data_IF_185419320060
#
_entry.id   IF_185419320060
#
_cell.length_a   1.000
_cell.length_b   1.000
_cell.length_c   1.000
_cell.angle_alpha   90.00
_cell.angle_beta   90.00
_cell.angle_gamma   90.00
#
_symmetry.space_group_name_H-M   'P 1'
#
loop_
_entity.id
_entity.type
_entity.pdbx_description
1 polymer ?
#
# COMPACT_ATOMS: atom_id res chain seq x y z
N UNK A 1 -41.66 14.23 38.26
CA UNK A 1 -40.23 14.53 38.24
C UNK A 1 -39.38 13.97 37.67
N UNK A 2 -39.21 13.39 36.27
CA UNK A 2 -38.53 12.70 35.39
C UNK A 2 -37.10 12.79 35.75
N UNK A 3 -36.62 11.41 35.81
CA UNK A 3 -35.63 11.17 35.94
C UNK A 3 -34.66 10.96 34.18
N UNK A 4 -32.72 11.39 34.52
CA UNK A 4 -31.86 11.19 33.73
C UNK A 4 -32.14 10.70 32.36
N UNK A 5 -31.28 11.10 31.37
CA UNK A 5 -30.78 10.77 30.19
C UNK A 5 -29.12 11.28 30.15
N UNK A 6 -28.53 10.76 30.98
CA UNK A 6 -27.03 10.57 30.53
C UNK A 6 -26.80 9.83 28.94
N UNK A 7 -26.88 10.06 27.45
CA UNK A 7 -26.42 9.58 26.64
C UNK A 7 -26.63 10.48 25.34
N UNK A 8 -25.36 11.08 25.47
CA UNK A 8 -24.62 11.14 23.85
C UNK A 8 -23.09 11.19 24.01
N UNK A 9 -21.93 10.60 24.35
CA UNK A 9 -20.32 10.66 23.83
C UNK A 9 -19.57 9.46 23.76
N UNK A 10 -20.78 7.91 23.97
CA UNK A 10 -19.94 6.87 24.36
C UNK A 10 -19.72 6.10 22.60
N UNK A 11 -20.12 6.67 21.49
CA UNK A 11 -20.07 5.91 20.12
C UNK A 11 -18.95 6.05 20.02
N UNK A 12 -17.96 4.38 19.93
CA UNK A 12 -17.13 4.01 19.09
C UNK A 12 -15.93 4.65 18.55
N UNK A 13 -14.77 5.02 20.40
CA UNK A 13 -13.72 4.84 20.04
C UNK A 13 -13.23 3.16 19.84
N UNK A 14 -13.71 2.20 20.04
CA UNK A 14 -13.11 1.05 19.66
C UNK A 14 -13.80 0.06 17.95
N UNK A 15 -14.79 1.11 17.29
CA UNK A 15 -15.06 0.77 16.14
C UNK A 15 -14.39 1.15 15.19
N UNK A 16 -13.59 2.48 15.63
CA UNK A 16 -12.75 3.60 14.52
C UNK A 16 -11.29 2.22 14.62
N UNK A 17 -11.08 1.99 15.39
CA UNK A 17 -9.84 0.93 15.74
C UNK A 17 -9.27 -0.34 15.50
N UNK A 18 -10.69 -0.97 15.08
CA UNK A 18 -11.43 -2.37 14.16
C UNK A 18 -11.23 -2.18 12.87
N UNK A 19 -10.98 -0.83 12.00
CA UNK A 19 -11.60 -0.90 10.55
C UNK A 19 -10.55 -1.81 9.73
N UNK A 20 -10.99 -2.17 8.66
CA UNK A 20 -9.90 -2.92 7.77
C UNK A 20 -9.41 -2.07 7.11
N UNK A 21 -9.79 -0.58 6.63
CA UNK A 21 -8.90 0.36 6.23
C UNK A 21 -7.92 0.28 7.13
N UNK A 22 -7.85 0.62 8.43
CA UNK A 22 -7.13 0.58 9.27
C UNK A 22 -5.99 0.16 9.46
N UNK A 23 -5.92 -1.80 9.84
CA UNK A 23 -5.55 -3.04 9.24
C UNK A 23 -4.34 -2.92 7.85
N UNK A 24 -5.14 -2.25 6.60
CA UNK A 24 -4.56 -2.54 5.36
C UNK A 24 -3.77 -1.05 5.25
N UNK A 25 -3.56 0.43 6.04
CA UNK A 25 -3.31 0.94 6.06
C UNK A 25 -1.73 0.72 6.90
N UNK A 26 -1.34 0.47 8.07
CA UNK A 26 -0.88 0.01 9.21
C UNK A 26 0.35 -1.25 8.17
N UNK A 27 -0.28 -2.42 7.69
CA UNK A 27 0.29 -3.31 7.05
C UNK A 27 1.09 -2.45 5.78
N UNK A 28 0.17 -1.93 4.98
CA UNK A 28 0.74 -1.02 3.79
C UNK A 28 1.96 -0.27 4.07
N UNK A 29 2.36 0.81 5.64
CA UNK A 29 3.11 1.05 5.22
C UNK A 29 4.35 0.22 6.01
N UNK A 30 4.27 -0.17 6.87
CA UNK A 30 5.44 -1.92 7.05
C UNK A 30 5.96 -2.33 6.08
N UNK A 31 5.10 -3.30 5.24
CA UNK A 31 5.51 -3.80 3.87
C UNK A 31 6.28 -2.96 3.01
N UNK A 32 5.39 -2.05 2.37
CA UNK A 32 6.05 -0.75 1.82
C UNK A 32 7.18 -0.35 2.32
N UNK A 33 7.46 0.26 3.59
CA UNK A 33 8.36 1.01 3.91
C UNK A 33 9.58 0.22 3.78
N UNK A 34 9.50 -1.40 4.44
CA UNK A 34 10.82 -2.51 4.41
C UNK A 34 10.83 -2.57 2.70
N UNK A 35 9.58 -2.46 1.84
CA UNK A 35 10.50 -2.72 0.45
C UNK A 35 10.97 -1.94 -0.22
N UNK A 36 10.90 -0.26 -0.03
CA UNK A 36 11.56 0.71 -0.39
C UNK A 36 12.70 0.82 0.57
N UNK A 37 13.19 0.13 1.72
CA UNK A 37 14.66 0.44 1.92
C UNK A 37 15.60 -0.89 0.73
N UNK A 38 14.77 -1.91 0.58
CA UNK A 38 15.70 -2.87 -0.15
C UNK A 38 15.59 -2.63 -1.53
N UNK A 39 14.64 -1.53 -2.06
CA UNK A 39 14.99 -1.27 -3.44
C UNK A 39 15.90 -0.19 -3.41
N UNK A 40 16.16 0.56 -2.54
CA UNK A 40 17.52 1.58 -2.22
C UNK A 40 18.75 1.64 -3.47
N UNK A 41 19.35 0.07 -3.17
CA UNK A 41 20.29 0.31 -3.97
C UNK A 41 20.07 0.01 -5.73
N UNK A 42 18.85 0.09 -5.92
CA UNK A 42 18.64 -0.24 -7.44
C UNK A 42 17.96 1.34 -7.94
N UNK A 43 18.33 2.59 -7.41
CA UNK A 43 18.24 3.83 -7.77
C UNK A 43 19.63 4.33 -7.50
N UNK A 44 19.95 5.36 -8.80
CA UNK A 44 21.09 5.89 -8.58
C UNK A 44 21.08 7.44 -7.96
N UNK A 45 22.53 7.39 -7.47
CA UNK A 45 21.98 9.03 -6.63
C UNK A 45 22.33 8.93 -4.82
N UNK A 46 22.35 7.96 -4.55
CA UNK A 46 22.27 7.20 -3.20
C UNK A 46 24.01 7.00 -2.39
N UNK A 47 24.64 6.76 -2.87
CA UNK A 47 25.80 6.71 -2.36
C UNK A 47 26.78 6.97 -1.49
N UNK A 48 25.89 8.75 -1.60
CA UNK A 48 26.75 9.99 -0.71
C UNK A 48 25.85 10.62 0.23
N UNK A 49 24.60 10.23 0.23
CA UNK A 49 23.43 11.18 0.45
C UNK A 49 23.62 10.81 2.14
N UNK A 50 23.03 11.65 3.08
CA UNK A 50 22.43 11.46 4.36
C UNK A 50 22.22 10.88 4.79
N UNK A 51 22.08 10.02 5.74
CA UNK A 51 20.76 8.53 6.09
C UNK A 51 19.49 9.12 6.25
N UNK A 52 19.57 10.44 6.65
CA UNK A 52 18.26 10.96 7.23
C UNK A 52 17.61 11.04 5.99
N UNK A 53 18.11 11.73 4.87
CA UNK A 53 17.20 11.97 3.92
C UNK A 53 16.90 11.13 2.86
N UNK A 54 17.36 9.93 3.17
CA UNK A 54 17.00 8.32 2.36
C UNK A 54 15.58 8.08 3.14
N UNK A 55 15.81 7.86 4.45
CA UNK A 55 14.63 7.57 5.67
C UNK A 55 13.84 8.62 4.90
N UNK A 56 13.40 9.82 4.53
CA UNK A 56 12.61 10.85 4.28
C UNK A 56 12.21 10.96 2.79
N UNK A 57 13.19 10.04 2.23
CA UNK A 57 12.97 9.57 0.56
C UNK A 57 11.84 8.56 0.58
N UNK A 58 12.15 7.08 1.66
CA UNK A 58 11.22 5.96 1.89
C UNK A 58 9.91 6.74 2.15
N UNK A 59 9.78 7.54 2.92
CA UNK A 59 8.80 7.62 4.15
C UNK A 59 7.50 8.16 3.46
N UNK A 60 8.33 9.14 2.40
CA UNK A 60 7.25 9.84 1.43
C UNK A 60 6.92 8.98 -0.23
N UNK A 61 7.84 7.90 -0.37
CA UNK A 61 7.75 7.14 -1.28
C UNK A 61 6.39 6.13 -0.52
N UNK A 62 6.59 5.62 0.56
CA UNK A 62 5.86 4.79 1.42
C UNK A 62 3.95 5.33 1.52
N UNK A 63 4.57 6.54 1.92
CA UNK A 63 3.21 7.30 2.37
C UNK A 63 2.47 7.19 0.85
N UNK A 64 2.48 7.76 -0.17
CA UNK A 64 2.34 7.15 -1.65
C UNK A 64 1.61 5.87 -1.49
N UNK A 65 2.14 5.05 -1.40
CA UNK A 65 1.83 3.76 -1.73
C UNK A 65 0.54 3.22 -0.43
N UNK A 66 0.60 3.58 0.81
CA UNK A 66 -0.42 3.70 1.28
C UNK A 66 -2.20 4.32 0.57
N UNK A 67 -1.37 5.44 0.31
CA UNK A 67 -2.69 6.07 -0.46
C UNK A 67 -3.21 5.03 -1.89
N UNK A 68 -2.47 4.40 -2.59
CA UNK A 68 -2.73 3.79 -3.37
C UNK A 68 -3.53 2.52 -2.67
N UNK A 69 -2.98 2.17 -2.46
CA UNK A 69 -3.26 0.72 -1.15
C UNK A 69 -4.98 0.87 -0.75
N UNK A 70 -4.85 1.98 -0.15
CA UNK A 70 -6.11 2.52 0.66
C UNK A 70 -7.25 2.33 -0.52
N UNK A 71 -6.86 3.00 -1.86
CA UNK A 71 -7.52 3.18 -3.22
C UNK A 71 -7.83 1.97 -3.91
N UNK A 72 -7.05 1.06 -3.90
CA UNK A 72 -7.27 -0.35 -4.32
C UNK A 72 -8.21 -0.91 -3.51
N UNK A 73 -7.78 -1.21 -2.35
CA UNK A 73 -9.14 -1.45 -1.15
C UNK A 73 -10.38 -1.14 -1.29
N UNK A 74 -10.78 0.11 -1.52
CA UNK A 74 -11.68 0.91 -1.92
C UNK A 74 -12.49 0.40 -3.19
N UNK A 75 -11.52 0.32 -4.40
CA UNK A 75 -11.83 -0.40 -5.57
C UNK A 75 -12.00 -1.74 -5.36
N UNK A 76 -11.54 -2.69 -4.58
CA UNK A 76 -12.25 -4.13 -4.34
C UNK A 76 -13.01 -4.41 -3.47
N UNK A 77 -13.46 -3.40 -2.69
CA UNK A 77 -14.70 -3.13 -1.67
C UNK A 77 -15.93 -2.97 -2.70
N UNK A 78 -15.84 -2.03 -3.21
CA UNK A 78 -16.83 -1.65 -4.49
C UNK A 78 -17.35 -3.11 -4.90
N UNK A 79 -16.38 -3.61 -5.81
CA UNK A 79 -16.27 -4.85 -6.83
C UNK A 79 -17.14 -5.53 -6.02
N UNK A 80 -16.53 -6.14 -5.15
CA UNK A 80 -16.84 -7.15 -3.95
C UNK A 80 -18.52 -6.83 -3.18
N UNK A 81 -18.78 -5.76 -3.46
CA UNK A 81 -19.96 -5.24 -2.41
C UNK A 81 -19.42 -5.33 -1.04
N UNK A 82 -18.45 -5.46 -0.51
CA UNK A 82 -18.19 -6.09 0.82
C UNK A 82 -16.94 -5.33 1.74
N UNK A 83 -16.98 -5.13 2.54
CA UNK A 83 -15.51 -3.79 3.20
C UNK A 83 -14.64 -5.01 3.89
N UNK A 84 -15.59 -6.72 4.27
CA UNK A 84 -14.54 -7.32 4.60
C UNK A 84 -14.52 -8.37 3.71
N UNK A 85 -13.98 -8.52 1.77
CA UNK A 85 -14.23 -8.94 1.09
C UNK A 85 -12.78 -10.09 0.90
N UNK A 86 -11.69 -9.72 2.14
CA UNK A 86 -10.26 -10.56 2.29
C UNK A 86 -10.78 -11.32 3.31
N UNK A 87 -12.01 -11.46 3.80
CA UNK A 87 -12.26 -12.81 4.65
C UNK A 87 -12.77 -14.05 3.90
N UNK A 88 -13.61 -13.74 2.70
CA UNK A 88 -14.59 -14.51 1.83
C UNK A 88 -13.65 -14.90 0.97
N UNK A 89 -13.50 -16.02 0.48
CA UNK A 89 -12.18 -16.23 -1.08
C UNK A 89 -13.03 -15.78 -2.23
N UNK A 90 -12.92 -14.36 -2.36
CA UNK A 90 -12.95 -13.21 -3.44
C UNK A 90 -11.83 -13.36 -4.51
N UNK A 91 -11.43 -14.03 -5.41
CA UNK A 91 -10.27 -14.21 -6.11
C UNK A 91 -10.58 -12.64 -6.74
N UNK A 92 -12.08 -12.34 -7.33
CA UNK A 92 -12.13 -11.59 -7.82
C UNK A 92 -11.97 -9.99 -7.08
N UNK A 93 -11.74 -9.75 -5.76
CA UNK A 93 -11.64 -8.80 -5.05
C UNK A 93 -10.02 -8.67 -4.67
N UNK A 94 -9.63 -9.86 -5.03
CA UNK A 94 -7.92 -9.69 -4.75
C UNK A 94 -7.51 -9.45 -6.23
N UNK A 95 -7.99 -9.91 -7.52
CA UNK A 95 -6.95 -9.23 -8.17
C UNK A 95 -7.52 -7.63 -8.88
N UNK A 96 -8.59 -7.04 -8.37
CA UNK A 96 -8.85 -6.14 -8.87
C UNK A 96 -8.19 -5.02 -7.83
N UNK A 97 -7.60 -5.39 -6.24
CA UNK A 97 -7.13 -4.99 -5.67
C UNK A 97 -5.39 -4.91 -6.30
N UNK A 98 -4.82 -5.74 -6.70
CA UNK A 98 -3.38 -5.92 -7.54
C UNK A 98 -3.74 -5.18 -8.42
N UNK A 99 -4.51 -5.31 -9.76
CA UNK A 99 -4.51 -4.57 -10.84
C UNK A 99 -4.95 -3.01 -10.84
N UNK A 100 -5.40 -2.61 -9.94
CA UNK A 100 -5.31 -1.09 -9.21
C UNK A 100 -4.37 -1.05 -8.96
N UNK A 101 -3.30 -1.28 -8.32
CA UNK A 101 -2.07 -0.49 -7.55
C UNK A 101 -0.99 -1.01 -8.59
N UNK A 102 -0.96 -1.87 -9.85
CA UNK A 102 0.07 -2.13 -10.35
C UNK A 102 -0.61 -0.83 -11.34
N UNK A 103 -1.74 -0.67 -11.47
CA UNK A 103 -2.00 0.11 -12.83
C UNK A 103 -1.72 1.85 -12.34
N UNK A 104 -1.96 1.93 -11.40
CA UNK A 104 -1.37 3.35 -10.92
C UNK A 104 -0.16 3.50 -10.48
N UNK A 105 0.45 2.58 -10.19
CA UNK A 105 1.88 2.29 -10.07
C UNK A 105 2.56 2.09 -11.73
N UNK A 106 2.41 1.87 -12.43
CA UNK A 106 2.98 2.03 -13.79
C UNK A 106 2.49 3.00 -14.83
N UNK A 107 1.53 4.01 -13.76
CA UNK A 107 1.34 5.38 -14.73
C UNK A 107 2.32 6.36 -13.89
N UNK A 108 2.78 6.01 -12.62
CA UNK A 108 3.74 7.35 -11.89
C UNK A 108 4.55 6.86 -12.47
N UNK A 109 5.26 5.49 -12.70
CA UNK A 109 6.28 5.35 -13.46
C UNK A 109 6.86 6.34 -14.45
N UNK A 110 5.45 5.88 -15.89
CA UNK A 110 6.05 6.39 -16.74
C UNK A 110 5.60 7.80 -16.56
N UNK A 111 5.24 8.45 -15.71
CA UNK A 111 5.16 10.21 -15.66
C UNK A 111 6.64 10.55 -14.94
N UNK A 112 6.95 9.40 -13.92
CA UNK A 112 8.04 10.09 -12.83
C UNK A 112 9.12 9.95 -14.24
N UNK A 113 9.96 8.48 -15.26
CA UNK A 113 10.71 8.36 -15.94
C UNK A 113 10.54 9.12 -17.30
N UNK A 114 9.51 9.33 -17.57
CA UNK A 114 9.29 10.15 -18.87
C UNK A 114 9.22 11.68 -18.90
N UNK A 115 8.22 12.23 -18.59
CA UNK A 115 7.85 13.85 -18.34
C UNK A 115 8.59 14.62 -17.54
N UNK A 116 8.72 13.99 -16.24
CA UNK A 116 9.10 14.57 -14.55
C UNK A 116 10.59 14.21 -14.78
N UNK A 117 11.17 13.36 -14.83
CA UNK A 117 12.60 13.20 -15.25
C UNK A 117 12.72 12.90 -12.91
N UNK A 118 11.66 12.31 -12.71
CA UNK A 118 12.19 12.52 -11.19
C UNK A 118 13.22 11.78 -10.39
N UNK A 119 13.19 10.90 -11.01
CA UNK A 119 14.49 9.49 -10.69
C UNK A 119 14.80 8.97 -11.54
N UNK A 120 16.45 8.56 -11.95
CA UNK A 120 17.03 7.47 -12.64
C UNK A 120 17.46 6.61 -12.25
N UNK A 121 17.30 5.34 -13.06
CA UNK A 121 17.56 4.01 -12.71
C UNK A 121 19.13 3.98 -11.98
N UNK A 122 19.70 2.63 -11.44
CA UNK A 122 21.07 2.76 -11.59
C UNK A 122 21.13 1.32 -12.42
N UNK A 123 22.18 1.35 -13.19
CA UNK A 123 22.24 -0.18 -14.09
C UNK A 123 21.92 -1.63 -13.64
N UNK A 124 21.58 -1.45 -11.80
CA UNK A 124 21.75 -2.71 -11.34
C UNK A 124 19.90 -2.80 -11.16
N UNK A 125 19.35 -2.02 -11.97
CA UNK A 125 17.83 -1.94 -11.99
C UNK A 125 17.41 -3.10 -13.01
N UNK A 126 16.85 -4.36 -12.64
CA UNK A 126 16.00 -5.01 -14.03
C UNK A 126 14.91 -4.10 -14.77
N UNK A 127 15.16 -3.93 -15.58
CA UNK A 127 14.09 -2.99 -16.53
C UNK A 127 13.15 -4.31 -17.76
N UNK A 128 12.04 -3.70 -17.96
CA UNK A 128 11.22 -4.23 -18.70
C UNK A 128 11.21 -3.81 -20.02
N UNK A 129 11.94 -5.10 -20.86
CA UNK A 129 12.51 -4.93 -22.35
C UNK A 129 11.97 -3.67 -23.39
N UNK A 130 10.29 -3.57 -22.85
CA UNK A 130 9.36 -3.43 -23.96
C UNK A 130 9.05 -1.86 -23.52
N UNK A 131 9.37 -1.80 -21.92
CA UNK A 131 8.93 -0.15 -21.50
C UNK A 131 9.76 0.59 -20.36
N UNK A 132 10.88 -0.25 -20.51
CA UNK A 132 12.31 0.91 -19.73
C UNK A 132 11.52 0.85 -18.37
N UNK A 133 10.15 0.10 -17.55
CA UNK A 133 9.67 -0.05 -16.41
C UNK A 133 10.74 -0.59 -15.49
N UNK A 134 10.80 0.03 -13.82
CA UNK A 134 11.47 -1.05 -13.29
C UNK A 134 10.95 -2.14 -12.34
N UNK A 135 11.33 -3.39 -12.67
CA UNK A 135 10.33 -4.36 -12.23
C UNK A 135 10.41 -4.50 -10.74
N UNK A 136 10.96 -3.97 -9.80
CA UNK A 136 11.10 -3.74 -8.75
C UNK A 136 9.99 -3.32 -8.07
N UNK A 137 9.67 -2.12 -8.05
CA UNK A 137 7.71 -1.09 -8.27
C UNK A 137 6.85 -2.34 -8.78
N UNK A 138 7.52 -3.29 -9.66
CA UNK A 138 6.23 -3.88 -10.48
C UNK A 138 5.81 -5.03 -9.20
N UNK A 139 7.25 -5.64 -8.91
CA UNK A 139 7.15 -6.94 -7.84
C UNK A 139 6.63 -6.58 -6.60
N UNK A 140 6.99 -5.41 -6.39
CA UNK A 140 5.69 -4.90 -5.02
C UNK A 140 5.05 -4.51 -5.00
N UNK A 141 4.12 -4.33 -6.16
CA UNK A 141 2.40 -4.65 -6.30
C UNK A 141 2.16 -5.85 -6.38
N UNK A 142 2.66 -6.97 -6.71
CA UNK A 142 2.85 -8.37 -6.81
C UNK A 142 2.28 -8.84 -5.52
N UNK A 143 3.48 -9.10 -4.92
CA UNK A 143 4.09 -9.58 -3.85
C UNK A 143 2.97 -9.23 -1.98
N UNK A 144 3.49 -7.13 -2.52
CA UNK A 144 3.31 -6.99 -1.05
C UNK A 144 1.52 -7.12 -0.65
N UNK A 145 0.83 -6.66 -1.92
CA UNK A 145 -0.93 -6.77 -1.53
C UNK A 145 -1.31 -8.20 -1.28
N UNK A 146 -0.48 -9.44 -1.48
CA UNK A 146 -1.09 -10.55 -1.19
C UNK A 146 0.12 -11.10 0.47
N UNK A 147 0.61 -10.57 0.66
CA UNK A 147 1.06 -10.07 2.28
C UNK A 147 0.22 -9.75 3.16
N UNK A 148 0.00 -8.38 2.67
CA UNK A 148 -0.88 -7.79 3.30
C UNK A 148 -2.36 -8.55 3.36
N UNK A 149 -2.92 -8.75 2.80
CA UNK A 149 -4.16 -9.50 2.56
C UNK A 149 -4.04 -10.57 3.59
N UNK A 150 -2.77 -11.46 3.49
CA UNK A 150 -2.92 -12.52 4.48
C UNK A 150 -2.31 -11.71 5.87
N UNK A 151 -1.38 -11.09 6.42
CA UNK A 151 -1.21 -10.38 7.52
C UNK A 151 -2.99 -9.93 8.47
N UNK A 152 -3.78 -8.64 7.30
CA UNK A 152 -4.87 -8.43 7.50
C UNK A 152 -5.55 -10.01 7.85
N UNK A 153 -5.83 -10.93 7.25
CA UNK A 153 -6.99 -11.74 7.50
C UNK A 153 -6.44 -12.63 8.78
N UNK A 154 -5.25 -12.83 8.92
CA UNK A 154 -4.95 -13.57 10.34
C UNK A 154 -5.02 -12.85 11.33
N UNK A 155 -4.76 -10.94 11.30
CA UNK A 155 -5.07 -10.71 12.71
C UNK A 155 -6.23 -10.68 13.25
N UNK A 156 -7.35 -10.13 11.68
CA UNK A 156 -8.93 -10.50 12.04
C UNK A 156 -9.30 -11.91 12.21
N UNK A 157 -8.83 -12.63 12.09
CA UNK A 157 -9.55 -13.75 12.68
C UNK A 157 -8.59 -14.55 14.12
N UNK A 158 -7.38 -14.42 14.13
CA UNK A 158 -6.77 -14.59 15.05
C UNK A 158 -7.19 -13.53 16.90
N UNK A 159 -7.83 -12.30 16.58
CA UNK A 159 -8.51 -12.01 17.31
C UNK A 159 -9.83 -11.83 17.64
N UNK A 160 -10.45 -13.29 17.32
CA UNK A 160 -11.87 -13.34 17.92
C UNK A 160 -11.21 -15.19 18.53
#
# INVERSE_FOLDING_TARGET
>A
MSSFTVGETFITKNAALNTPELHIAIFAFLLHFVWELLQLPLFAGFDEVHYFTVILHCTKATAGDIVISLVAFWTASIVARSRYWFLKKQPIAVGVFIAAGLLITVVFEVLATGPLQRWTYSEAMPLLPLTGIGLSPLAQWVVLPLLQIWFVRRQVLGGR
#
